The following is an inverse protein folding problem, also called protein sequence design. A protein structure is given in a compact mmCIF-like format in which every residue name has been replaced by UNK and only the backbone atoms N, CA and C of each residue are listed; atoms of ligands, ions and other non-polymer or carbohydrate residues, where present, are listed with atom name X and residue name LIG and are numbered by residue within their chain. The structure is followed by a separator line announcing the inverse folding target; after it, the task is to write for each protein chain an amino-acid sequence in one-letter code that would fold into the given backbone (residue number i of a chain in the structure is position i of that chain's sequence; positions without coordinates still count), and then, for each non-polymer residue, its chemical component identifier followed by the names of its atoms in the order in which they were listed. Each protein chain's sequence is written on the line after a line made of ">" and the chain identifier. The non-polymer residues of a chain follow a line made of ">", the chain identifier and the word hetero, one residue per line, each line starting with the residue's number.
data_IF_484788290653
#
_entry.id   IF_484788290653
#
_cell.length_a   1.000
_cell.length_b   1.000
_cell.length_c   1.000
_cell.angle_alpha   90.00
_cell.angle_beta   90.00
_cell.angle_gamma   90.00
#
_symmetry.space_group_name_H-M   'P 1'
#
loop_
_entity.id
_entity.type
_entity.pdbx_description
1 polymer ?
#
# COMPACT_ATOMS: atom_id res chain seq x y z
N UNK A 1 -45.65 -17.90 59.47
CA UNK A 1 -44.96 -17.55 57.70
C UNK A 1 -44.20 -15.94 57.91
N UNK A 2 -42.79 -16.50 57.64
CA UNK A 2 -42.05 -14.94 57.87
C UNK A 2 -41.52 -14.67 56.78
N UNK A 3 -41.64 -13.71 56.02
CA UNK A 3 -40.54 -13.46 54.72
C UNK A 3 -39.53 -12.68 55.01
N UNK A 4 -38.20 -12.98 54.97
CA UNK A 4 -36.99 -12.24 55.38
C UNK A 4 -37.05 -11.77 53.61
N UNK A 5 -37.16 -10.45 53.96
CA UNK A 5 -36.55 -9.39 53.00
C UNK A 5 -34.95 -9.65 53.21
N UNK A 6 -34.31 -10.03 52.19
CA UNK A 6 -33.00 -9.41 51.92
C UNK A 6 -32.69 -8.11 51.54
N UNK A 7 -31.86 -7.02 52.10
CA UNK A 7 -31.68 -6.13 51.90
C UNK A 7 -29.84 -5.95 51.26
N UNK A 8 -29.51 -5.81 50.56
CA UNK A 8 -27.96 -5.81 49.88
C UNK A 8 -27.26 -4.87 50.57
N UNK A 9 -26.61 -4.91 50.96
CA UNK A 9 -25.84 -3.79 51.45
C UNK A 9 -24.66 -3.08 50.64
N UNK A 10 -24.49 -1.83 50.98
CA UNK A 10 -24.51 -0.97 49.85
C UNK A 10 -22.81 -0.76 49.44
N UNK A 11 -22.09 -1.39 50.20
CA UNK A 11 -20.78 -2.31 49.91
C UNK A 11 -20.60 -3.08 49.04
N UNK A 12 -21.63 -3.87 48.33
CA UNK A 12 -21.56 -4.76 47.23
C UNK A 12 -21.70 -3.76 45.84
N UNK A 13 -22.42 -2.53 45.96
CA UNK A 13 -22.87 -2.05 44.64
C UNK A 13 -21.39 -0.81 43.84
N UNK A 14 -20.68 -0.71 44.81
CA UNK A 14 -19.74 0.22 44.63
C UNK A 14 -18.38 -0.57 44.03
N UNK A 15 -18.39 -2.11 44.32
CA UNK A 15 -17.34 -2.75 43.62
C UNK A 15 -17.91 -3.11 42.41
N UNK A 16 -18.98 -3.45 41.73
CA UNK A 16 -19.95 -3.67 40.52
C UNK A 16 -19.38 -2.96 39.84
N UNK A 17 -19.48 -1.24 39.96
CA UNK A 17 -19.60 -0.09 39.23
C UNK A 17 -18.02 -0.41 39.16
N UNK A 18 -17.08 -0.26 39.81
CA UNK A 18 -15.71 0.60 39.64
C UNK A 18 -15.41 -1.45 38.35
N UNK A 19 -15.93 -2.31 38.30
CA UNK A 19 -14.94 -3.25 37.47
C UNK A 19 -16.03 -2.92 36.45
N UNK A 20 -17.16 -2.24 36.07
CA UNK A 20 -17.71 -2.00 34.87
C UNK A 20 -17.38 -0.48 33.86
N UNK A 21 -16.36 0.39 35.03
CA UNK A 21 -15.90 1.06 34.16
C UNK A 21 -14.72 0.69 33.91
N UNK A 22 -14.25 -0.41 34.54
CA UNK A 22 -12.56 -1.01 33.93
C UNK A 22 -13.19 -1.19 32.30
N UNK A 23 -14.34 -1.88 32.26
CA UNK A 23 -13.96 -3.17 31.13
C UNK A 23 -14.86 -1.81 30.02
N UNK A 24 -15.60 -0.90 30.10
CA UNK A 24 -15.62 0.16 29.72
C UNK A 24 -14.57 1.05 29.03
N UNK A 25 -13.55 1.38 29.97
CA UNK A 25 -12.32 1.92 29.48
C UNK A 25 -10.92 1.26 28.54
N UNK A 26 -11.44 -0.47 28.26
CA UNK A 26 -10.58 -1.19 27.81
C UNK A 26 -11.19 -1.41 26.11
N UNK A 27 -12.21 -0.80 26.03
CA UNK A 27 -13.14 -0.80 24.53
C UNK A 27 -13.01 0.30 23.62
N UNK A 28 -12.36 1.53 24.32
CA UNK A 28 -12.18 2.63 23.51
C UNK A 28 -10.10 3.04 22.98
N UNK A 29 -9.42 1.58 23.41
CA UNK A 29 -8.16 1.78 23.15
C UNK A 29 -7.86 0.36 21.98
N UNK A 30 -8.92 1.01 20.80
CA UNK A 30 -8.38 0.88 19.42
C UNK A 30 -7.53 1.80 19.11
N UNK A 31 -6.33 2.12 19.43
CA UNK A 31 -5.00 2.37 18.57
C UNK A 31 -4.79 1.68 17.58
N UNK A 32 -4.95 2.02 15.98
CA UNK A 32 -4.92 1.55 15.15
C UNK A 32 -2.82 1.37 15.12
N UNK A 33 -3.19 -0.47 15.24
CA UNK A 33 -2.14 -1.18 14.60
C UNK A 33 -1.33 -0.78 13.49
N UNK A 34 -0.15 0.26 13.70
CA UNK A 34 0.65 0.08 12.78
C UNK A 34 1.01 -0.75 12.85
N UNK A 35 1.08 -2.31 12.49
CA UNK A 35 2.14 -3.54 11.89
C UNK A 35 3.16 -3.12 10.96
N UNK A 36 4.35 -2.11 11.36
CA UNK A 36 5.48 -1.96 10.30
C UNK A 36 5.63 -3.23 10.06
N UNK A 37 5.57 -3.72 8.80
CA UNK A 37 6.02 -4.51 7.43
C UNK A 37 7.53 -3.70 6.72
N UNK A 38 8.39 -4.17 7.24
CA UNK A 38 9.50 -3.79 6.95
C UNK A 38 9.87 -2.81 5.55
N UNK A 39 8.89 -2.54 4.82
CA UNK A 39 9.05 -2.08 3.55
C UNK A 39 8.55 -0.51 3.38
N UNK A 40 9.35 0.73 3.18
CA UNK A 40 8.34 1.58 2.64
C UNK A 40 7.26 1.45 1.60
N UNK A 41 6.39 2.83 2.24
CA UNK A 41 5.49 2.89 1.29
C UNK A 41 5.45 4.61 0.66
N UNK A 42 4.80 4.82 -0.67
CA UNK A 42 5.13 5.74 -1.50
C UNK A 42 3.80 6.03 -1.91
N UNK A 43 3.47 6.91 -1.40
CA UNK A 43 1.71 7.40 -1.83
C UNK A 43 2.19 8.83 -3.03
N UNK A 44 1.53 8.67 -3.89
CA UNK A 44 1.04 9.36 -5.26
C UNK A 44 -0.36 10.48 -5.18
N UNK A 45 -0.80 11.28 -5.55
CA UNK A 45 -2.00 11.64 -5.86
C UNK A 45 -2.07 12.00 -7.40
N UNK A 46 -2.75 11.34 -7.78
CA UNK A 46 -2.77 11.14 -9.12
C UNK A 46 -4.29 11.39 -9.63
N UNK A 47 -4.37 12.80 -10.75
CA UNK A 47 -5.69 13.68 -11.04
C UNK A 47 -6.01 13.19 -12.42
N UNK A 48 -6.11 11.90 -12.67
CA UNK A 48 -6.34 10.79 -14.31
C UNK A 48 -6.70 9.99 -13.72
N UNK A 49 -7.56 8.87 -14.26
CA UNK A 49 -7.62 7.54 -13.99
C UNK A 49 -6.01 6.39 -14.06
N UNK A 50 -5.79 5.76 -13.92
CA UNK A 50 -4.58 4.85 -13.54
C UNK A 50 -4.41 3.42 -14.10
N UNK A 51 -4.47 3.03 -15.42
CA UNK A 51 -4.08 2.26 -15.54
C UNK A 51 -2.95 0.67 -14.66
N UNK A 52 -2.95 -0.03 -14.28
CA UNK A 52 -2.15 -1.00 -13.53
C UNK A 52 -1.57 -1.66 -14.28
N UNK A 53 -0.40 -1.73 -14.26
CA UNK A 53 0.06 -3.09 -14.91
C UNK A 53 -0.63 -4.55 -15.01
N UNK A 54 -2.02 -4.83 -14.52
CA UNK A 54 -2.94 -5.82 -14.51
C UNK A 54 -4.04 -6.05 -15.53
N UNK A 55 -4.09 -4.25 -16.14
CA UNK A 55 -4.76 -4.03 -17.25
C UNK A 55 -6.06 -3.34 -16.85
N UNK A 56 -6.46 -3.31 -15.43
CA UNK A 56 -7.49 -2.55 -15.52
C UNK A 56 -6.93 -1.06 -15.05
N UNK A 57 -8.45 -0.33 -14.81
CA UNK A 57 -7.95 1.11 -15.03
C UNK A 57 -9.15 1.56 -13.78
N UNK A 58 -8.17 2.33 -13.02
CA UNK A 58 -8.89 2.84 -11.22
C UNK A 58 -8.89 3.72 -11.93
N UNK A 59 -10.28 4.75 -10.65
CA UNK A 59 -10.38 6.49 -10.94
C UNK A 59 -9.03 6.89 -10.19
N UNK A 60 -9.27 8.07 -10.87
CA UNK A 60 -8.33 9.03 -9.70
C UNK A 60 -8.20 9.10 -8.47
N UNK A 61 -7.21 9.65 -7.40
CA UNK A 61 -6.41 10.34 -6.44
C UNK A 61 -5.38 9.39 -5.99
N UNK A 62 -5.61 8.81 -4.69
CA UNK A 62 -4.45 8.65 -4.21
C UNK A 62 -4.03 6.63 -4.60
N UNK A 63 -2.87 7.16 -5.43
CA UNK A 63 -1.87 5.73 -5.37
C UNK A 63 -0.65 5.36 -4.12
N UNK A 64 -1.53 4.35 -3.67
CA UNK A 64 -0.09 3.91 -2.68
C UNK A 64 0.80 2.52 -2.96
N UNK A 65 1.88 2.59 -3.49
CA UNK A 65 2.83 1.11 -3.40
C UNK A 65 3.57 0.91 -1.81
N UNK A 66 3.33 -0.31 -1.49
CA UNK A 66 4.63 -0.89 -0.16
C UNK A 66 5.58 -1.94 -0.86
N UNK A 67 6.29 -1.75 -0.89
CA UNK A 67 7.68 -2.58 -0.74
C UNK A 67 7.05 -3.98 0.24
N UNK A 68 6.98 -4.97 -0.44
CA UNK A 68 7.27 -6.18 0.65
C UNK A 68 8.10 -7.00 0.20
N UNK A 69 9.40 -7.00 0.81
CA UNK A 69 10.81 -7.79 0.64
C UNK A 69 10.44 -8.72 1.47
N UNK A 70 9.74 -9.65 2.39
CA UNK A 70 9.78 -10.47 2.61
C UNK A 70 9.15 -11.91 1.84
N UNK A 71 8.83 -11.74 0.60
CA UNK A 71 7.97 -12.22 -0.05
C UNK A 71 8.61 -12.85 -1.72
N UNK A 72 9.63 -12.56 -1.69
CA UNK A 72 10.42 -13.43 -3.17
C UNK A 72 12.03 -13.11 -3.24
N UNK A 73 12.65 -13.52 -3.28
CA UNK A 73 14.13 -13.72 -3.51
C UNK A 73 14.75 -12.75 -4.48
N UNK A 74 14.14 -12.90 -5.62
CA UNK A 74 14.03 -12.52 -6.96
C UNK A 74 13.38 -12.05 -7.57
N UNK A 75 12.34 -11.26 -7.37
CA UNK A 75 11.20 -10.59 -7.43
C UNK A 75 10.64 -9.51 -6.24
N UNK A 76 11.03 -8.16 -6.33
CA UNK A 76 10.11 -7.23 -5.54
C UNK A 76 8.48 -7.58 -5.77
N UNK A 77 8.04 -7.51 -5.03
CA UNK A 77 6.83 -7.58 -4.71
C UNK A 77 6.07 -6.25 -4.07
N UNK A 78 4.79 -5.80 -4.76
CA UNK A 78 4.49 -3.87 -4.29
C UNK A 78 2.80 -4.85 -3.48
N UNK A 79 2.78 -4.35 -2.40
CA UNK A 79 0.98 -4.10 -2.08
C UNK A 79 1.00 -2.60 -3.12
N UNK A 80 -0.55 -2.78 -3.54
CA UNK A 80 -0.75 -1.57 -4.62
C UNK A 80 -2.36 -1.48 -3.95
N UNK A 81 -2.40 0.20 -3.60
CA UNK A 81 -3.58 0.30 -3.13
C UNK A 81 -3.77 1.83 -3.54
N UNK A 82 -5.50 1.74 -4.08
CA UNK A 82 -6.03 2.50 -4.56
C UNK A 82 -6.94 3.09 -4.01
N UNK A 83 -6.59 5.35 -3.81
CA UNK A 83 -7.83 5.41 -2.55
C UNK A 83 -8.00 4.80 -0.93
N UNK A 84 -6.97 4.05 -1.04
CA UNK A 84 -6.92 3.27 0.52
C UNK A 84 -7.45 1.54 0.34
N UNK A 85 -8.47 1.21 -0.81
CA UNK A 85 -8.42 0.13 -1.12
C UNK A 85 -7.38 -0.44 -1.68
N UNK A 86 -7.01 -2.17 -1.04
CA UNK A 86 -6.15 -2.73 -1.35
C UNK A 86 -6.86 -3.56 -3.07
N UNK A 87 -5.81 -3.43 -3.94
CA UNK A 87 -6.06 -3.56 -5.14
C UNK A 87 -5.66 -5.23 -5.82
N UNK A 88 -4.78 -5.32 -5.45
CA UNK A 88 -3.55 -6.10 -5.58
C UNK A 88 -1.83 -6.39 -5.42
N UNK A 89 -1.06 -7.27 -5.59
CA UNK A 89 0.24 -7.35 -5.88
C UNK A 89 0.85 -7.51 -6.83
N UNK A 90 1.74 -6.13 -6.99
CA UNK A 90 2.23 -5.94 -8.28
C UNK A 90 3.76 -6.37 -8.79
N UNK A 91 4.30 -7.03 -9.14
CA UNK A 91 5.78 -7.50 -9.81
C UNK A 91 6.71 -6.30 -10.32
N UNK A 92 7.85 -6.34 -9.71
CA UNK A 92 8.98 -5.28 -10.43
C UNK A 92 9.70 -5.86 -10.52
N UNK A 93 10.73 -5.48 -11.55
CA UNK A 93 12.13 -5.68 -11.43
C UNK A 93 13.01 -4.27 -10.90
N UNK A 94 13.80 -4.56 -9.52
CA UNK A 94 14.75 -3.49 -9.06
C UNK A 94 16.06 -3.47 -10.00
N UNK A 95 16.56 -2.48 -9.86
CA UNK A 95 17.28 -2.56 -10.44
C UNK A 95 18.08 -0.97 -9.93
N UNK A 96 19.42 -1.14 -9.96
CA UNK A 96 20.61 0.13 -8.86
C UNK A 96 20.10 0.86 -10.08
N UNK A 97 20.21 2.58 -9.22
CA UNK A 97 20.08 3.83 -10.50
C UNK A 97 21.38 4.61 -9.69
N UNK A 98 22.16 5.08 -10.60
CA UNK A 98 23.41 6.05 -10.00
C UNK A 98 22.83 7.08 -9.33
N UNK A 99 21.16 7.74 -9.16
CA UNK A 99 20.99 8.74 -8.84
C UNK A 99 21.44 8.71 -7.33
N UNK A 100 21.96 9.76 -6.82
CA UNK A 100 22.71 9.83 -5.14
C UNK A 100 21.89 11.04 -4.97
N UNK A 101 21.13 11.23 -3.43
CA UNK A 101 21.23 12.15 -3.04
C UNK A 101 19.29 11.66 -1.86
N UNK A 102 19.46 13.41 -1.27
CA UNK A 102 17.52 13.03 -0.73
C UNK A 102 16.66 13.38 -1.93
N UNK A 103 16.44 12.99 -2.91
CA UNK A 103 15.45 13.90 -3.63
C UNK A 103 14.22 12.89 -3.52
N UNK A 104 12.63 13.52 -3.45
CA UNK A 104 11.49 12.76 -2.71
C UNK A 104 11.78 11.34 -3.98
N UNK A 105 11.09 10.32 -3.63
CA UNK A 105 10.64 9.14 -4.37
C UNK A 105 9.44 9.79 -5.73
N UNK A 106 10.05 9.48 -6.33
CA UNK A 106 9.19 9.56 -7.70
C UNK A 106 8.31 8.35 -8.43
N UNK A 107 7.28 8.71 -8.71
CA UNK A 107 6.78 7.85 -9.72
C UNK A 107 6.43 8.18 -11.21
N UNK A 108 6.39 6.96 -12.13
CA UNK A 108 6.93 7.31 -13.44
C UNK A 108 5.15 6.63 -14.21
N UNK A 109 4.83 7.62 -14.90
CA UNK A 109 3.52 7.22 -15.67
C UNK A 109 3.83 7.23 -17.29
N UNK A 110 3.15 6.23 -18.34
CA UNK A 110 3.07 6.96 -19.59
C UNK A 110 1.99 7.01 -19.48
N UNK A 111 1.19 8.55 -20.29
CA UNK A 111 0.47 8.72 -20.62
C UNK A 111 -0.55 8.19 -21.87
N UNK A 112 -1.10 7.16 -21.81
CA UNK A 112 -2.37 6.42 -23.05
C UNK A 112 -3.71 6.63 -22.97
N UNK A 113 -3.97 7.90 -23.97
CA UNK A 113 -5.52 7.44 -23.82
C UNK A 113 -6.47 8.19 -22.85
N UNK A 114 -6.27 9.12 -21.83
CA UNK A 114 -6.90 9.84 -21.40
C UNK A 114 -6.46 8.80 -19.94
N UNK A 115 -5.75 7.80 -19.63
CA UNK A 115 -5.13 7.25 -18.73
C UNK A 115 -3.77 7.65 -18.43
N UNK A 116 -3.36 7.35 -17.24
CA UNK A 116 -1.92 7.17 -16.96
C UNK A 116 -1.44 5.47 -16.58
N UNK A 117 -0.36 4.78 -17.75
CA UNK A 117 -0.26 3.52 -17.36
C UNK A 117 0.85 3.82 -16.27
N UNK A 118 0.77 3.10 -15.01
CA UNK A 118 1.60 3.04 -13.97
C UNK A 118 2.91 2.32 -15.09
N UNK A 119 4.37 3.00 -15.20
CA UNK A 119 5.29 1.84 -15.65
C UNK A 119 6.22 1.49 -14.15
N UNK A 120 6.74 2.28 -13.15
CA UNK A 120 7.23 2.38 -12.12
C UNK A 120 7.54 3.29 -11.13
N UNK A 121 8.38 2.84 -10.30
CA UNK A 121 8.62 4.40 -9.35
C UNK A 121 10.56 4.32 -9.37
N UNK A 122 10.87 5.44 -8.37
CA UNK A 122 12.35 5.60 -8.14
C UNK A 122 12.41 5.82 -6.62
N UNK A 123 13.02 4.94 -5.66
CA UNK A 123 13.39 5.39 -4.29
C UNK A 123 14.58 5.91 -4.34
N UNK A 124 15.19 7.28 -4.00
CA UNK A 124 16.26 7.83 -3.56
C UNK A 124 16.70 7.11 -2.63
N UNK A 125 17.92 6.77 -1.88
CA UNK A 125 18.44 6.47 -0.80
C UNK A 125 19.74 7.82 -0.66
N UNK A 126 19.58 8.03 0.65
CA UNK A 126 20.51 8.85 1.29
C UNK A 126 22.33 8.96 1.12
N UNK A 127 22.45 7.22 1.15
CA UNK A 127 23.70 7.03 1.53
C UNK A 127 24.19 5.80 0.17
N UNK A 128 23.21 5.54 -0.80
CA UNK A 128 23.95 4.26 -1.12
C UNK A 128 23.08 4.91 -3.06
N UNK A 129 23.24 4.30 -3.70
CA UNK A 129 22.51 4.47 -5.15
C UNK A 129 21.04 4.08 -4.88
N UNK A 130 20.63 5.13 -5.83
CA UNK A 130 18.93 4.88 -5.84
C UNK A 130 18.19 3.49 -6.08
N UNK A 131 17.06 3.42 -5.75
CA UNK A 131 16.62 1.79 -6.80
C UNK A 131 15.39 2.59 -7.76
N UNK A 132 15.59 1.83 -8.92
CA UNK A 132 14.72 1.98 -9.96
C UNK A 132 14.33 0.58 -9.81
N UNK A 133 12.25 0.62 -9.73
CA UNK A 133 11.24 -0.20 -9.90
C UNK A 133 10.79 0.11 -10.78
N UNK A 134 10.55 -1.19 -12.19
CA UNK A 134 9.99 -0.97 -13.12
C UNK A 134 9.32 -1.85 -12.84
N UNK A 135 7.65 -1.41 -13.72
CA UNK A 135 6.79 -2.81 -12.83
C UNK A 135 6.59 -3.34 -14.16
N UNK A 136 6.31 -4.76 -14.28
CA UNK A 136 5.96 -5.68 -15.71
C UNK A 136 4.72 -5.62 -15.66
N UNK A 137 4.04 -5.98 -16.73
CA UNK A 137 2.65 -6.32 -17.18
C UNK A 137 2.42 -7.54 -16.15
N UNK A 138 1.68 -7.55 -15.56
CA UNK A 138 1.59 -8.88 -14.25
C UNK A 138 1.75 -10.33 -15.29
N UNK A 139 2.69 -11.10 -14.30
CA UNK A 139 3.54 -12.66 -14.64
C UNK A 139 1.65 -12.97 -15.00
N UNK A 140 1.82 -12.99 -16.38
CA UNK A 140 0.67 -13.84 -17.54
C UNK A 140 1.82 -15.71 -16.97
N UNK A 141 1.71 -16.00 -16.16
CA UNK A 141 2.17 -17.63 -15.88
C UNK A 141 1.88 -18.39 -17.16
N UNK A 142 2.71 -18.39 -17.53
CA UNK A 142 2.18 -18.89 -19.35
C UNK A 142 2.16 -20.30 -19.69
N UNK A 143 0.59 -20.24 -19.17
CA UNK A 143 0.07 -21.37 -19.92
C UNK A 143 0.51 -21.87 -21.90
N UNK A 144 1.45 -22.72 -21.28
CA UNK A 144 2.87 -23.19 -22.39
C UNK A 144 2.01 -22.88 -23.79
N UNK A 145 2.21 -21.73 -24.25
CA UNK A 145 2.44 -22.01 -25.54
C UNK A 145 1.37 -20.59 -26.63
N UNK A 146 1.93 -19.09 -26.37
CA UNK A 146 1.83 -18.47 -28.00
C UNK A 146 2.18 -17.31 -27.61
N UNK A 147 3.27 -17.20 -29.25
CA UNK A 147 3.39 -15.93 -29.68
C UNK A 147 3.50 -14.61 -29.10
N UNK A 148 5.11 -13.86 -29.11
CA UNK A 148 5.03 -12.84 -30.16
C UNK A 148 5.06 -11.66 -28.82
N UNK A 149 5.61 -10.76 -27.66
CA UNK A 149 5.75 -10.03 -27.37
C UNK A 149 6.28 -8.59 -28.13
N UNK A 150 4.95 -7.85 -28.25
CA UNK A 150 5.09 -6.81 -28.85
C UNK A 150 5.95 -5.75 -28.10
N UNK A 151 6.93 -5.38 -28.51
CA UNK A 151 7.64 -4.48 -28.13
C UNK A 151 7.13 -3.03 -28.66
N UNK A 152 5.34 -2.35 -28.20
CA UNK A 152 5.13 -1.46 -28.37
C UNK A 152 6.02 -0.17 -27.94
N UNK A 153 6.39 0.46 -28.91
CA UNK A 153 7.80 1.84 -28.48
C UNK A 153 6.56 2.61 -27.53
N UNK A 154 7.06 3.42 -26.47
CA UNK A 154 6.61 4.04 -25.69
C UNK A 154 6.43 4.78 -26.51
N UNK A 155 5.54 5.43 -27.46
CA UNK A 155 4.79 6.46 -28.00
C UNK A 155 4.13 7.36 -27.04
N UNK A 156 4.07 7.39 -26.06
CA UNK A 156 3.34 8.17 -25.07
C UNK A 156 4.38 9.27 -24.28
N UNK A 157 3.88 10.04 -23.83
CA UNK A 157 4.29 11.22 -22.90
C UNK A 157 4.24 10.57 -21.35
N UNK A 158 5.84 10.03 -21.41
CA UNK A 158 5.57 10.42 -19.72
C UNK A 158 5.65 11.62 -19.13
N UNK A 159 4.85 11.02 -17.59
CA UNK A 159 4.78 11.88 -16.90
C UNK A 159 5.32 11.61 -15.14
N UNK A 160 6.14 12.18 -15.02
CA UNK A 160 6.65 11.93 -13.56
C UNK A 160 6.08 12.99 -12.27
N UNK A 161 5.46 12.35 -11.19
CA UNK A 161 4.81 12.62 -10.43
C UNK A 161 5.90 12.57 -8.98
N UNK A 162 6.07 13.62 -8.16
CA UNK A 162 6.75 13.52 -6.71
C UNK A 162 5.86 12.45 -5.77
N UNK A 163 6.18 11.95 -5.09
CA UNK A 163 5.51 10.36 -3.86
C UNK A 163 6.10 11.52 -2.63
N UNK A 164 5.44 11.40 -1.80
CA UNK A 164 5.79 11.05 -0.46
C UNK A 164 6.09 9.47 0.33
N UNK A 165 7.09 9.56 1.28
CA UNK A 165 7.31 8.54 1.97
C UNK A 165 5.87 8.38 2.97
N UNK A 166 5.93 7.60 3.65
CA UNK A 166 5.06 6.84 5.28
C UNK A 166 6.11 5.93 5.28
#
# INVERSE_FOLDING_TARGET
>A
MFERRWFPDARGRTLAIAIAALAAASLLTTGAASAGSGGGCIRVDVDQPVRLPDGNVYPAGVLTLCDTAELSPVATLHKTYVNGRPIGILVSRRRANETKGAEPPVVVFQRDRGALDLVGYVLPAPRRSGVTYVLSASVDMPLEGDHLASSSGLSGSLVVLAAGMR
#
